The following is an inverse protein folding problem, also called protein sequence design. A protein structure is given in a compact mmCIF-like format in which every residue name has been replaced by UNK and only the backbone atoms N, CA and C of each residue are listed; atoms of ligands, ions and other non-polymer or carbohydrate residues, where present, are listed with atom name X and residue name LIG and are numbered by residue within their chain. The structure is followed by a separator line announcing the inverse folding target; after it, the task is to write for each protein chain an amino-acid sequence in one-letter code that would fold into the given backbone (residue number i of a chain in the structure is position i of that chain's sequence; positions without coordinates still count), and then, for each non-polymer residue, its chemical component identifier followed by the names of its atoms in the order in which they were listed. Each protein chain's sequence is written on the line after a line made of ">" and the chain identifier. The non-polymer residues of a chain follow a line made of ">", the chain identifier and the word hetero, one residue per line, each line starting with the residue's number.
data_IF_433189315419
#
_entry.id   IF_433189315419
#
_cell.length_a   1.000
_cell.length_b   1.000
_cell.length_c   1.000
_cell.angle_alpha   90.00
_cell.angle_beta   90.00
_cell.angle_gamma   90.00
#
_symmetry.space_group_name_H-M   'P 1'
#
loop_
_entity.id
_entity.type
_entity.pdbx_description
1 polymer ?
#
# COMPACT_ATOMS: atom_id res chain seq x y z
N UNK A 1 7.02 11.96 -30.89
CA UNK A 1 7.94 10.63 -30.50
C UNK A 1 6.91 9.87 -29.07
N UNK A 2 6.64 9.00 -28.68
CA UNK A 2 5.89 8.96 -28.07
C UNK A 2 7.18 8.20 -26.72
N UNK A 3 6.73 8.56 -25.42
CA UNK A 3 7.16 7.91 -24.59
C UNK A 3 6.36 6.56 -23.84
N UNK A 4 7.27 5.57 -22.93
CA UNK A 4 6.79 4.47 -22.44
C UNK A 4 6.01 4.58 -21.46
N UNK A 5 5.24 4.23 -21.12
CA UNK A 5 4.31 4.41 -20.42
C UNK A 5 5.13 2.77 -19.58
N UNK A 6 5.45 2.70 -18.43
CA UNK A 6 6.08 2.05 -17.49
C UNK A 6 5.05 1.36 -16.05
N UNK A 7 4.03 0.34 -16.18
CA UNK A 7 4.46 -0.76 -16.71
C UNK A 7 3.23 -2.00 -15.73
N UNK A 8 2.64 -1.47 -15.51
CA UNK A 8 1.11 -2.53 -14.53
C UNK A 8 0.80 -2.61 -16.19
N UNK A 9 0.96 -3.78 -17.13
CA UNK A 9 0.44 -4.33 -18.10
C UNK A 9 -0.73 -5.28 -16.77
N UNK A 10 -2.01 -4.70 -17.14
CA UNK A 10 -3.40 -5.74 -16.31
C UNK A 10 -2.93 -6.61 -17.29
N UNK A 11 -3.20 -8.17 -16.56
CA UNK A 11 -3.10 -9.46 -17.53
C UNK A 11 -4.79 -9.02 -18.11
N UNK A 12 -4.48 -8.99 -19.25
CA UNK A 12 -5.83 -8.85 -20.50
C UNK A 12 -7.15 -9.17 -19.52
N UNK A 13 -8.35 -8.16 -19.84
CA UNK A 13 -9.32 -8.07 -20.20
C UNK A 13 -10.24 -8.93 -18.66
N UNK A 14 -10.35 -8.09 -17.76
CA UNK A 14 -12.03 -8.48 -17.02
C UNK A 14 -12.29 -9.52 -17.39
N UNK A 15 -11.83 -10.92 -16.22
CA UNK A 15 -12.50 -11.83 -16.33
C UNK A 15 -14.07 -11.69 -15.97
N UNK A 16 -14.74 -11.18 -16.73
CA UNK A 16 -16.53 -11.44 -16.97
C UNK A 16 -17.21 -10.80 -15.72
N UNK A 17 -16.87 -10.28 -14.95
CA UNK A 17 -17.48 -10.27 -13.40
C UNK A 17 -18.59 -8.95 -13.20
N UNK A 18 -18.45 -8.07 -14.45
CA UNK A 18 -19.05 -6.78 -14.22
C UNK A 18 -19.97 -6.48 -14.69
N UNK A 19 -20.29 -7.21 -16.31
CA UNK A 19 -21.42 -7.21 -17.25
C UNK A 19 -22.86 -8.03 -17.28
N UNK A 20 -22.96 -9.03 -16.67
CA UNK A 20 -23.73 -10.19 -16.49
C UNK A 20 -24.52 -10.86 -15.67
N UNK A 21 -24.37 -10.60 -14.29
CA UNK A 21 -25.26 -11.65 -13.10
C UNK A 21 -25.87 -10.42 -12.38
N UNK A 22 -27.20 -10.81 -12.85
CA UNK A 22 -28.56 -10.65 -12.04
C UNK A 22 -28.34 -10.43 -10.45
N UNK A 23 -28.45 -9.35 -10.26
CA UNK A 23 -27.62 -9.36 -8.22
C UNK A 23 -29.18 -9.06 -7.38
N UNK A 24 -28.91 -10.15 -6.58
CA UNK A 24 -29.44 -10.03 -5.12
C UNK A 24 -29.61 -8.93 -4.43
N UNK A 25 -30.25 -7.65 -3.93
CA UNK A 25 -29.70 -6.44 -3.58
C UNK A 25 -29.26 -6.61 -2.22
N UNK A 26 -28.37 -6.05 -2.19
CA UNK A 26 -27.51 -5.73 -1.02
C UNK A 26 -26.22 -6.14 -1.21
N UNK A 27 -25.36 -6.99 -1.72
CA UNK A 27 -24.37 -7.45 -1.94
C UNK A 27 -23.05 -6.63 -2.97
N UNK A 28 -23.76 -5.78 -3.60
CA UNK A 28 -23.26 -5.63 -5.07
C UNK A 28 -22.35 -4.03 -5.06
N UNK A 29 -22.94 -3.17 -3.84
CA UNK A 29 -22.25 -2.05 -3.68
C UNK A 29 -20.95 -2.14 -2.61
N UNK A 30 -21.28 -3.26 -1.94
CA UNK A 30 -19.63 -3.80 -0.99
C UNK A 30 -18.72 -3.97 -1.96
N UNK A 31 -18.81 -4.67 -2.70
CA UNK A 31 -18.06 -5.25 -3.71
C UNK A 31 -17.18 -4.13 -4.74
N UNK A 32 -18.23 -3.37 -5.08
CA UNK A 32 -17.83 -2.10 -5.89
C UNK A 32 -16.71 -1.35 -5.00
N UNK A 33 -17.35 -0.68 -3.95
CA UNK A 33 -16.48 -0.07 -3.25
C UNK A 33 -15.01 -0.93 -2.25
N UNK A 34 -14.98 -2.03 -2.22
CA UNK A 34 -13.87 -2.49 -1.74
C UNK A 34 -12.78 -2.99 -3.10
N UNK A 35 -13.21 -2.48 -4.19
CA UNK A 35 -12.29 -3.19 -5.73
C UNK A 35 -12.30 -1.13 -5.57
N UNK A 36 -12.73 0.09 -5.45
CA UNK A 36 -12.25 1.08 -5.73
C UNK A 36 -11.36 1.38 -4.36
N UNK A 37 -11.87 1.10 -3.41
CA UNK A 37 -10.04 1.33 -2.09
C UNK A 37 -9.07 0.25 -2.07
N UNK A 38 -9.38 -0.75 -2.93
CA UNK A 38 -8.60 -2.18 -3.38
C UNK A 38 -7.15 -1.20 -4.35
N UNK A 39 -8.11 -0.69 -5.39
CA UNK A 39 -6.87 -0.02 -6.54
C UNK A 39 -6.77 1.73 -5.74
N UNK A 40 -7.05 2.25 -4.93
CA UNK A 40 -6.58 3.39 -3.66
C UNK A 40 -5.39 2.37 -3.23
N UNK A 41 -5.30 0.90 -3.24
CA UNK A 41 -4.07 0.38 -2.08
C UNK A 41 -3.97 0.83 -0.91
N UNK A 42 -5.77 0.40 -0.36
CA UNK A 42 -5.52 -0.24 1.15
C UNK A 42 -5.78 -1.52 1.46
N UNK A 43 -4.96 -2.02 1.96
CA UNK A 43 -4.26 -3.03 1.57
C UNK A 43 -5.18 -4.25 2.61
N UNK A 44 -5.99 -3.71 3.81
CA UNK A 44 -7.04 -4.25 4.29
C UNK A 44 -8.18 -4.57 2.85
N UNK A 45 -8.09 -3.70 2.33
CA UNK A 45 -9.68 -3.90 1.34
C UNK A 45 -8.53 -4.90 0.14
N UNK A 46 -7.52 -4.58 0.01
CA UNK A 46 -7.08 -6.12 -0.88
C UNK A 46 -7.25 -7.26 -0.40
N UNK A 47 -7.07 -7.46 0.48
CA UNK A 47 -6.93 -8.94 1.71
C UNK A 47 -8.59 -9.39 1.34
N UNK A 48 -9.23 -8.43 1.70
CA UNK A 48 -10.81 -8.44 1.59
C UNK A 48 -11.71 -9.18 0.47
N UNK A 49 -11.33 -8.16 -0.68
CA UNK A 49 -11.30 -8.37 -2.00
C UNK A 49 -10.71 -9.75 -2.24
N UNK A 50 -9.52 -10.25 -2.08
CA UNK A 50 -8.53 -11.57 -2.59
C UNK A 50 -9.90 -12.84 -1.82
N UNK A 51 -9.78 -12.49 -0.69
CA UNK A 51 -11.14 -13.33 0.13
C UNK A 51 -12.49 -13.87 -0.39
N UNK A 52 -12.91 -12.89 -1.19
CA UNK A 52 -14.20 -12.64 -1.64
C UNK A 52 -14.05 -13.48 -3.06
N UNK A 53 -12.91 -13.03 -4.14
CA UNK A 53 -12.89 -13.88 -5.27
C UNK A 53 -12.07 -15.52 -4.54
N UNK A 54 -11.85 -15.71 -3.52
CA UNK A 54 -11.36 -16.92 -3.26
C UNK A 54 -12.85 -18.19 -2.78
N UNK A 55 -13.61 -17.19 -2.44
CA UNK A 55 -15.34 -17.95 -1.97
C UNK A 55 -15.91 -17.59 -2.80
N UNK A 56 -16.18 -17.08 -3.91
CA UNK A 56 -16.93 -16.97 -5.32
C UNK A 56 -17.04 -18.58 -5.74
N UNK A 57 -18.30 -19.74 -5.64
CA UNK A 57 -18.56 -19.99 -6.41
C UNK A 57 -18.63 -19.90 -7.91
N UNK A 58 -18.15 -20.26 -8.45
CA UNK A 58 -18.19 -20.16 -9.88
C UNK A 58 -18.21 -21.76 -10.62
N UNK A 59 -19.18 -22.11 -11.62
CA UNK A 59 -19.73 -23.20 -12.05
C UNK A 59 -18.62 -22.96 -13.31
N UNK A 60 -17.88 -22.48 -13.55
CA UNK A 60 -17.27 -22.59 -14.86
C UNK A 60 -15.98 -22.75 -13.80
N UNK A 61 -15.21 -23.28 -14.90
CA UNK A 61 -13.41 -23.55 -14.24
C UNK A 61 -12.57 -22.66 -14.53
N UNK A 62 -12.75 -22.54 -15.80
CA UNK A 62 -12.11 -20.99 -15.97
C UNK A 62 -12.21 -19.86 -15.24
N UNK A 63 -13.66 -19.54 -14.90
CA UNK A 63 -13.63 -18.01 -14.14
C UNK A 63 -12.89 -18.17 -12.90
N UNK A 64 -12.90 -19.45 -12.16
CA UNK A 64 -12.46 -20.07 -10.95
C UNK A 64 -11.31 -19.73 -10.55
N UNK A 65 -10.59 -19.98 -11.82
CA UNK A 65 -9.06 -19.89 -12.11
C UNK A 65 -8.74 -18.42 -12.19
N UNK A 66 -9.67 -17.92 -13.37
CA UNK A 66 -9.50 -16.11 -13.15
C UNK A 66 -9.31 -16.04 -11.58
N UNK A 67 -10.29 -15.83 -10.79
CA UNK A 67 -10.76 -15.43 -9.43
C UNK A 67 -9.51 -15.88 -8.67
N UNK A 68 -8.92 -16.70 -8.52
CA UNK A 68 -7.78 -16.87 -8.15
C UNK A 68 -6.73 -16.65 -8.23
N UNK A 69 -6.45 -16.26 -9.17
CA UNK A 69 -5.37 -15.68 -9.89
C UNK A 69 -4.98 -14.34 -9.84
N UNK A 70 -6.86 -14.08 -9.63
CA UNK A 70 -6.65 -12.44 -9.27
C UNK A 70 -6.82 -11.93 -7.64
N UNK A 71 -6.91 -13.23 -7.17
CA UNK A 71 -6.90 -12.88 -5.56
C UNK A 71 -5.29 -13.06 -4.96
N UNK A 72 -4.58 -14.13 -5.46
CA UNK A 72 -3.27 -14.21 -5.35
C UNK A 72 -2.69 -12.08 -5.88
N UNK A 73 -2.97 -11.72 -6.89
CA UNK A 73 -2.45 -10.32 -7.31
C UNK A 73 -2.38 -9.02 -6.27
N UNK A 74 -4.08 -9.37 -5.72
CA UNK A 74 -4.10 -8.80 -4.43
C UNK A 74 -3.56 -8.76 -3.52
N UNK A 75 -3.21 -10.54 -2.98
CA UNK A 75 -2.46 -10.53 -1.89
C UNK A 75 -1.08 -10.16 -2.05
N UNK A 76 -0.72 -10.73 -2.98
CA UNK A 76 1.01 -9.76 -3.67
C UNK A 76 1.16 -8.18 -3.02
N UNK A 77 -0.06 -7.39 -3.69
CA UNK A 77 0.06 -6.37 -3.27
C UNK A 77 0.05 -5.94 -2.04
N UNK A 78 -0.29 -6.42 -1.10
CA UNK A 78 -0.88 -6.35 0.20
C UNK A 78 0.33 -6.87 1.07
N UNK A 79 0.49 -7.92 0.92
CA UNK A 79 1.69 -8.24 1.16
C UNK A 79 3.22 -7.25 0.83
N UNK A 80 3.35 -7.11 -0.01
CA UNK A 80 4.48 -5.83 -0.78
C UNK A 80 4.26 -4.57 0.82
N UNK A 81 2.98 -4.29 1.03
CA UNK A 81 3.04 -3.31 2.27
C UNK A 81 3.11 -3.83 3.50
N UNK A 82 3.28 -4.78 3.58
CA UNK A 82 3.72 -5.46 4.87
C UNK A 82 2.12 -6.08 6.16
N UNK A 83 1.27 -6.46 4.85
CA UNK A 83 0.23 -6.74 5.45
C UNK A 83 0.27 -8.15 5.71
N UNK A 84 0.54 -8.70 7.17
CA UNK A 84 0.50 -9.99 7.28
C UNK A 84 -0.30 -11.16 7.30
N UNK A 85 -1.52 -10.62 7.25
CA UNK A 85 -2.66 -11.65 7.03
C UNK A 85 -2.65 -12.48 5.13
N UNK A 86 -1.79 -11.08 4.71
CA UNK A 86 -1.16 -11.54 3.01
C UNK A 86 -0.53 -12.47 3.34
N UNK A 87 0.74 -12.30 3.90
CA UNK A 87 1.95 -13.71 3.84
C UNK A 87 0.79 -15.09 4.05
N UNK A 88 -0.19 -15.09 4.97
CA UNK A 88 -0.78 -16.28 5.30
C UNK A 88 -1.59 -16.82 4.47
N UNK A 89 -2.32 -16.07 3.96
CA UNK A 89 -3.28 -16.37 2.91
C UNK A 89 -2.16 -17.00 1.34
N UNK A 90 -1.18 -15.85 1.13
CA UNK A 90 -0.44 -16.65 0.21
C UNK A 90 0.52 -17.99 0.45
N UNK A 91 0.63 -18.47 1.49
CA UNK A 91 1.01 -19.70 1.79
C UNK A 91 -0.24 -20.75 1.48
N UNK A 92 -1.61 -20.18 2.12
CA UNK A 92 -2.52 -21.30 1.66
C UNK A 92 -2.93 -21.36 0.38
N UNK A 93 -2.42 -20.37 -0.14
CA UNK A 93 -2.67 -20.33 -1.67
C UNK A 93 -1.64 -21.30 -2.48
N UNK A 94 -0.81 -21.46 -1.76
CA UNK A 94 0.90 -21.96 -2.60
C UNK A 94 0.12 -23.48 -1.89
N UNK A 95 0.42 -23.84 -0.58
CA UNK A 95 0.13 -25.28 -0.41
C UNK A 95 -1.15 -25.81 -0.66
N UNK A 96 -2.28 -25.20 -1.28
CA UNK A 96 -3.26 -25.25 -2.23
C UNK A 96 -3.18 -25.25 -3.67
N UNK A 97 -2.14 -24.87 -4.22
CA UNK A 97 -1.55 -24.85 -5.88
C UNK A 97 -2.85 -23.96 -6.37
N UNK A 98 -3.52 -22.93 -5.84
CA UNK A 98 -4.63 -22.42 -6.04
C UNK A 98 -4.36 -20.67 -6.72
N UNK A 99 -4.25 -20.08 -7.75
CA UNK A 99 -4.11 -19.37 -8.35
C UNK A 99 -2.92 -19.01 -8.53
N UNK A 100 -1.86 -19.68 -8.58
CA UNK A 100 -0.39 -20.33 -8.47
C UNK A 100 -0.39 -20.88 -10.42
N UNK A 101 0.82 -19.47 -10.65
CA UNK A 101 1.05 -19.14 -12.38
C UNK A 101 2.76 -19.30 -12.80
N UNK A 102 3.40 -19.37 -13.40
CA UNK A 102 4.59 -19.74 -13.96
C UNK A 102 5.17 -18.18 -13.62
N UNK A 103 4.03 -16.47 -13.55
CA UNK A 103 4.38 -15.59 -14.22
C UNK A 103 4.27 -15.13 -12.67
N UNK A 104 3.45 -15.48 -11.47
CA UNK A 104 3.73 -15.17 -10.47
C UNK A 104 4.42 -15.55 -9.24
N UNK A 105 4.70 -17.39 -9.22
CA UNK A 105 5.51 -17.80 -8.38
C UNK A 105 6.59 -16.92 -8.29
N UNK A 106 7.83 -16.97 -8.94
CA UNK A 106 8.39 -15.90 -8.13
C UNK A 106 8.22 -14.71 -7.63
N UNK A 107 7.29 -14.56 -7.21
CA UNK A 107 7.21 -13.34 -6.80
C UNK A 107 6.55 -13.56 -5.43
N UNK A 108 5.63 -14.59 -5.72
CA UNK A 108 5.08 -15.10 -4.21
C UNK A 108 6.15 -15.72 -3.73
N UNK A 109 7.43 -16.04 -4.19
CA UNK A 109 8.13 -17.30 -3.20
C UNK A 109 9.09 -16.08 -2.76
N UNK A 110 9.69 -15.07 -3.79
CA UNK A 110 10.02 -13.72 -2.94
C UNK A 110 9.67 -12.69 -1.56
N UNK A 111 8.27 -12.69 -1.76
CA UNK A 111 7.44 -12.13 -0.56
C UNK A 111 7.26 -13.42 0.46
N UNK A 112 7.27 -14.60 0.32
CA UNK A 112 7.32 -15.26 1.14
C UNK A 112 8.68 -15.79 2.12
N UNK A 113 9.39 -15.49 1.62
CA UNK A 113 11.50 -15.33 2.13
C UNK A 113 11.58 -13.84 2.50
N UNK A 114 10.68 -12.95 2.77
CA UNK A 114 10.90 -11.94 3.17
C UNK A 114 11.68 -12.10 4.99
N UNK A 115 12.15 -11.71 5.60
CA UNK A 115 12.48 -11.47 7.22
C UNK A 115 11.66 -11.33 7.70
N UNK A 116 11.42 -11.52 9.08
CA UNK A 116 10.74 -10.92 10.13
C UNK A 116 11.06 -9.18 10.33
N UNK A 117 12.40 -8.79 9.73
CA UNK A 117 12.09 -7.50 9.99
C UNK A 117 12.36 -6.94 8.86
N UNK A 118 12.12 -7.90 7.85
CA UNK A 118 11.90 -6.80 6.33
C UNK A 118 10.25 -6.74 6.34
N UNK A 119 9.59 -7.45 6.69
CA UNK A 119 8.39 -7.30 6.80
C UNK A 119 7.69 -6.47 8.18
N UNK A 120 8.57 -6.23 9.18
CA UNK A 120 8.45 -4.88 9.90
C UNK A 120 8.89 -3.70 9.33
N UNK A 121 9.65 -3.62 8.68
CA UNK A 121 10.76 -2.21 7.75
C UNK A 121 9.23 -2.02 6.71
N UNK A 122 8.35 -2.87 6.02
CA UNK A 122 7.56 -2.70 4.66
C UNK A 122 6.52 -2.32 5.90
N UNK A 123 5.92 -2.83 6.89
CA UNK A 123 4.79 -2.28 7.66
C UNK A 123 5.07 -0.40 8.14
N UNK A 124 6.45 -0.54 8.64
CA UNK A 124 6.61 0.74 9.40
C UNK A 124 6.63 1.21 8.30
N UNK A 125 7.36 1.43 6.92
CA UNK A 125 7.56 1.90 5.82
C UNK A 125 6.17 2.92 4.90
N UNK A 126 5.50 1.61 5.08
CA UNK A 126 3.51 1.50 4.66
C UNK A 126 3.34 2.96 5.81
N UNK A 127 3.64 2.76 6.45
CA UNK A 127 2.89 3.65 7.35
C UNK A 127 2.94 4.74 7.57
N UNK A 128 4.31 5.36 7.40
CA UNK A 128 5.09 6.55 6.98
C UNK A 128 4.60 6.65 6.01
N UNK A 129 4.54 6.27 5.22
CA UNK A 129 3.97 6.92 3.41
C UNK A 129 2.64 7.28 3.52
N UNK A 130 1.70 6.34 4.40
CA UNK A 130 0.45 6.81 4.71
C UNK A 130 0.41 8.01 5.24
N UNK A 131 1.22 8.01 6.61
CA UNK A 131 1.38 9.59 7.16
C UNK A 131 1.64 10.78 6.19
N UNK A 132 2.58 10.78 5.14
CA UNK A 132 3.07 11.79 4.34
C UNK A 132 2.15 11.92 3.22
N UNK A 133 1.71 11.25 2.84
CA UNK A 133 0.61 11.30 1.65
C UNK A 133 -1.01 11.18 1.96
N UNK A 134 -1.95 11.66 3.07
CA UNK A 134 -2.72 11.80 3.11
C UNK A 134 -3.16 13.22 2.80
N UNK A 135 -2.19 14.15 1.83
CA UNK A 135 -2.32 15.19 1.61
C UNK A 135 -2.10 15.61 -0.10
N UNK A 136 -1.15 14.70 -0.57
CA UNK A 136 -0.47 14.51 -1.63
C UNK A 136 -0.70 13.62 -2.89
N UNK A 137 -0.82 13.86 -3.75
CA UNK A 137 -1.31 12.49 -5.15
C UNK A 137 0.06 12.04 -5.72
N UNK A 138 0.52 10.94 -5.44
CA UNK A 138 0.66 9.86 -6.27
C UNK A 138 2.65 9.90 -6.48
N UNK A 139 3.30 11.00 -5.92
CA UNK A 139 4.57 11.12 -6.96
C UNK A 139 5.13 12.55 -5.18
N UNK A 140 5.68 11.81 -4.19
CA UNK A 140 6.29 12.92 -3.43
C UNK A 140 7.92 13.04 -4.06
N UNK A 141 8.23 14.43 -4.34
CA UNK A 141 9.65 14.39 -4.54
C UNK A 141 10.32 14.48 -3.06
N UNK A 142 11.73 14.19 -3.11
CA UNK A 142 12.38 13.83 -2.02
C UNK A 142 12.20 14.97 -0.97
N UNK A 143 12.32 16.48 -1.58
CA UNK A 143 12.03 17.21 -0.73
C UNK A 143 11.11 17.58 0.20
N UNK A 144 9.64 17.28 -0.10
CA UNK A 144 8.71 17.43 0.53
C UNK A 144 8.47 15.93 1.01
N UNK A 145 9.38 15.09 0.78
CA UNK A 145 9.32 13.55 2.00
C UNK A 145 9.73 13.98 2.67
N UNK A 146 11.02 15.05 3.01
CA UNK A 146 12.01 15.11 3.77
C UNK A 146 11.03 15.82 5.17
N UNK A 147 10.75 17.54 4.40
CA UNK A 147 9.18 18.52 5.13
C UNK A 147 9.00 17.54 5.95
N UNK A 148 8.25 16.83 5.49
CA UNK A 148 6.90 16.30 5.91
C UNK A 148 7.95 15.54 7.19
N UNK A 149 8.80 14.55 6.96
CA UNK A 149 9.47 14.09 8.05
C UNK A 149 9.76 15.01 8.90
N UNK A 150 10.30 15.59 8.79
CA UNK A 150 11.00 16.22 9.70
C UNK A 150 9.81 17.45 10.58
N UNK A 151 8.44 17.44 10.12
CA UNK A 151 7.27 18.14 11.03
C UNK A 151 6.50 17.12 11.39
N UNK A 152 6.58 15.91 11.19
CA UNK A 152 5.87 14.87 11.92
C UNK A 152 6.91 14.97 13.26
N UNK A 153 8.46 14.43 13.13
CA UNK A 153 9.16 14.27 13.86
C UNK A 153 9.38 15.27 15.55
N UNK A 154 8.98 16.91 14.74
CA UNK A 154 8.66 18.07 15.80
C UNK A 154 7.51 17.93 16.44
N UNK A 155 6.32 17.58 15.83
CA UNK A 155 4.62 17.13 16.36
C UNK A 155 5.11 16.36 17.99
N UNK A 156 5.62 15.19 17.33
CA UNK A 156 6.28 14.09 18.67
C UNK A 156 6.75 14.50 20.01
N UNK A 157 7.46 15.24 19.84
CA UNK A 157 8.19 16.37 20.74
C UNK A 157 7.50 16.97 21.51
N UNK A 158 6.60 18.05 20.48
CA UNK A 158 5.77 18.44 21.64
C UNK A 158 4.21 18.30 22.52
N UNK A 159 4.02 17.25 22.17
CA UNK A 159 3.07 16.00 22.58
C UNK A 159 3.62 15.47 24.09
N UNK A 160 5.04 16.04 24.04
CA UNK A 160 5.28 15.50 25.37
C UNK A 160 5.84 16.25 26.32
N UNK A 161 4.81 17.32 26.48
CA UNK A 161 5.46 18.98 27.14
C UNK A 161 4.09 19.61 27.04
N UNK A 162 2.98 19.24 27.32
CA UNK A 162 2.06 19.93 27.28
C UNK A 162 1.00 19.07 28.03
N UNK A 163 0.49 18.69 29.23
CA UNK A 163 -0.43 18.18 30.54
C UNK A 163 -0.46 19.99 31.32
N UNK A 164 -0.43 21.36 30.69
CA UNK A 164 -1.22 22.14 32.04
C UNK A 164 -1.72 23.18 31.60
N UNK A 165 -3.25 23.28 31.62
CA UNK A 165 -3.91 24.37 31.77
C UNK A 165 -4.05 25.33 30.46
N UNK A 166 -5.14 25.35 29.67
CA UNK A 166 -6.35 27.00 29.81
C UNK A 166 -5.60 27.91 29.35
N UNK A 167 -5.97 28.79 28.64
CA UNK A 167 -6.77 29.41 28.14
C UNK A 167 -6.86 30.14 26.93
N UNK A 168 -8.05 30.71 26.19
CA UNK A 168 -8.19 31.21 25.28
C UNK A 168 -8.61 32.26 25.10
N UNK A 169 -8.36 33.13 23.81
CA UNK A 169 -7.57 33.11 22.43
C UNK A 169 -7.30 35.36 22.28
N UNK A 170 -6.73 35.56 21.00
CA UNK A 170 -8.07 35.47 19.80
C UNK A 170 -7.43 35.03 18.82
N UNK A 171 -7.74 34.75 18.05
CA UNK A 171 -7.91 34.71 16.73
C UNK A 171 -6.99 36.08 15.92
N UNK A 172 -6.05 35.11 14.79
CA UNK A 172 -5.45 36.09 13.22
C UNK A 172 -5.78 34.95 12.52
N UNK A 173 -6.36 35.60 11.56
CA UNK A 173 -6.72 35.00 10.10
C UNK A 173 -5.12 34.89 9.14
N UNK A 174 -4.76 33.82 9.10
CA UNK A 174 -4.11 33.49 7.75
C UNK A 174 -4.55 32.98 6.32
N UNK A 175 -4.76 33.29 5.65
CA UNK A 175 -4.99 33.31 4.11
C UNK A 175 -4.26 31.96 3.87
N UNK A 176 -4.70 31.69 2.94
CA UNK A 176 -4.24 30.10 2.42
C UNK A 176 -3.13 30.95 1.71
N UNK A 177 -1.78 30.94 1.37
CA UNK A 177 -0.93 31.03 0.52
C UNK A 177 -0.64 29.56 -0.07
N UNK A 178 -1.07 29.84 -1.18
CA UNK A 178 -0.89 28.14 -2.15
C UNK A 178 0.78 29.11 -3.40
N UNK A 179 1.76 28.06 -3.36
CA UNK A 179 2.55 28.82 -3.91
C UNK A 179 2.31 28.16 -5.68
N UNK A 180 1.88 28.91 -6.43
CA UNK A 180 1.88 28.24 -7.97
C UNK A 180 3.22 27.74 -8.45
N UNK A 181 3.44 26.53 -7.65
CA UNK A 181 4.81 25.75 -8.60
C UNK A 181 4.51 25.94 -9.61
N UNK A 182 5.72 26.50 -10.47
CA UNK A 182 5.76 26.89 -12.25
C UNK A 182 6.35 25.60 -12.65
N UNK A 183 5.48 24.31 -13.50
CA UNK A 183 5.43 23.18 -13.80
C UNK A 183 6.79 22.92 -15.01
N UNK A 184 7.77 24.35 -15.41
CA UNK A 184 8.87 23.93 -16.06
C UNK A 184 9.90 23.42 -15.74
N UNK A 185 10.37 23.16 -13.91
CA UNK A 185 11.39 23.11 -13.67
C UNK A 185 11.19 21.42 -13.20
N UNK A 186 10.14 20.68 -12.99
CA UNK A 186 9.94 19.37 -12.39
C UNK A 186 11.03 18.17 -13.54
N UNK A 187 12.09 18.43 -14.11
CA UNK A 187 12.41 17.15 -15.02
C UNK A 187 13.46 16.68 -14.19
N UNK A 188 14.34 17.14 -13.38
CA UNK A 188 15.17 16.54 -12.93
C UNK A 188 14.97 16.40 -11.40
N UNK A 189 13.63 16.15 -10.67
CA UNK A 189 13.51 16.05 -9.61
C UNK A 189 13.73 14.44 -9.09
N UNK A 190 14.40 14.37 -8.20
CA UNK A 190 14.75 13.13 -7.35
C UNK A 190 13.36 12.62 -6.72
N UNK A 191 12.73 11.60 -7.04
CA UNK A 191 11.46 10.93 -6.12
C UNK A 191 11.81 9.78 -5.16
N UNK A 192 11.34 9.66 -4.26
CA UNK A 192 11.57 8.87 -2.94
C UNK A 192 10.91 7.50 -3.23
N UNK A 193 11.40 6.27 -3.84
CA UNK A 193 10.86 5.20 -4.43
C UNK A 193 10.20 4.39 -2.66
N UNK A 194 9.24 3.55 -2.61
CA UNK A 194 8.66 2.53 -1.46
C UNK A 194 10.18 1.55 -0.77
N UNK A 195 10.90 0.92 -1.84
CA UNK A 195 11.81 0.49 -1.93
C UNK A 195 13.06 0.86 -0.96
N UNK A 196 13.36 2.48 -0.79
CA UNK A 196 14.37 3.32 -0.58
C UNK A 196 13.78 3.50 0.84
N UNK A 197 12.52 3.58 0.86
CA UNK A 197 12.04 3.74 2.44
C UNK A 197 11.99 2.51 3.44
N UNK A 198 11.93 1.66 2.36
CA UNK A 198 12.06 0.31 3.32
C UNK A 198 13.51 -0.23 4.03
N UNK A 199 14.32 -0.15 2.41
CA UNK A 199 15.63 -0.14 3.66
C UNK A 199 16.35 1.05 3.79
N UNK A 200 16.30 2.04 4.23
CA UNK A 200 15.88 3.09 5.09
C UNK A 200 15.45 2.60 6.70
N UNK A 201 14.45 2.08 6.67
CA UNK A 201 13.48 1.49 8.00
C UNK A 201 14.25 0.49 8.55
N UNK A 202 14.56 -0.57 7.40
CA UNK A 202 15.68 -1.44 7.47
C UNK A 202 16.56 -1.30 8.26
N UNK A 203 17.51 -0.81 7.38
CA UNK A 203 18.89 0.00 8.44
C UNK A 203 18.40 0.53 9.99
N UNK A 204 17.84 1.17 10.33
CA UNK A 204 17.46 1.63 11.10
C UNK A 204 17.01 0.84 12.28
N UNK A 205 16.08 -0.38 11.68
CA UNK A 205 15.51 -1.47 13.03
C UNK A 205 17.22 -1.56 13.51
N UNK A 206 17.88 -2.43 12.42
CA UNK A 206 19.18 -2.84 12.33
C UNK A 206 20.04 -2.87 13.63
N UNK A 207 20.27 -1.17 13.72
CA UNK A 207 20.73 -0.86 14.56
C UNK A 207 20.52 -0.46 15.90
N UNK A 208 19.40 -0.22 15.89
CA UNK A 208 18.53 -0.34 16.96
C UNK A 208 18.32 -2.24 17.75
N UNK A 209 18.42 -3.00 16.97
CA UNK A 209 18.32 -4.11 17.59
C UNK A 209 20.04 -4.47 18.18
N UNK A 210 20.64 -4.19 17.39
CA UNK A 210 22.18 -3.97 17.40
C UNK A 210 22.61 -3.37 19.33
N UNK A 211 21.82 -2.20 19.73
CA UNK A 211 22.07 -1.37 20.52
C UNK A 211 21.48 -2.26 21.77
N UNK A 212 19.91 -2.82 21.46
CA UNK A 212 19.75 -3.38 22.47
C UNK A 212 20.71 -5.39 22.80
N UNK A 213 21.32 -5.52 21.96
CA UNK A 213 22.36 -7.04 22.21
C UNK A 213 23.00 -6.26 22.87
N UNK A 214 23.41 -5.12 22.76
CA UNK A 214 25.00 -4.75 23.92
C UNK A 214 24.93 -4.53 25.04
N UNK A 215 22.99 -3.93 25.34
CA UNK A 215 22.91 -3.67 26.87
C UNK A 215 22.61 -4.58 27.38
#
# INVERSE_FOLDING_TARGET
>A
MSTPKTGGSFPGKFCFFLRGASPKKGSLGTLRLRHILAEDGCKESQVALAKSLLTIPSSNFEERSCNAQLAVYWLLQAAEKGQEEAYLLLKDCVSSGIGINAKNHPKIEKCLNFTEEEKISRRIAFSLFQAIMSDTEDLVPEHIFREKIDLILKEESVEKLSTKTADDPPLLQQQPYQPKIDQSSLRNQAHVSFSEVVNSVQSCLEELFLIKDIM
#
